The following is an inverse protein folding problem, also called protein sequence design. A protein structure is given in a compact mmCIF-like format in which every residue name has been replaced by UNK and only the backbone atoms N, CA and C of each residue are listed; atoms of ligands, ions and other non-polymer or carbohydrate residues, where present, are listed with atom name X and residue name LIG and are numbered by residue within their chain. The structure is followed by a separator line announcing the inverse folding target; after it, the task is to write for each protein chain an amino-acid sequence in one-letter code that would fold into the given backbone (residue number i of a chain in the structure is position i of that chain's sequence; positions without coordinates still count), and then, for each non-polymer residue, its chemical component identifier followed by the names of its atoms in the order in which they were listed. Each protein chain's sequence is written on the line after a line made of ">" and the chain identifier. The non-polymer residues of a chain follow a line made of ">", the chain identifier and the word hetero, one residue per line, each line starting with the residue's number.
data_IF_673130564235
#
_entry.id   IF_673130564235
#
_cell.length_a   1.000
_cell.length_b   1.000
_cell.length_c   1.000
_cell.angle_alpha   90.00
_cell.angle_beta   90.00
_cell.angle_gamma   90.00
#
_symmetry.space_group_name_H-M   'P 1'
#
loop_
_entity.id
_entity.type
_entity.pdbx_description
1 polymer ?
#
# COMPACT_ATOMS: atom_id res chain seq x y z
N UNK A 1 -0.09 -8.57 15.71
CA UNK A 1 0.97 -8.55 16.85
C UNK A 1 2.66 -8.40 16.17
N UNK A 2 2.59 -7.17 15.62
CA UNK A 2 3.97 -7.13 14.92
C UNK A 2 5.06 -8.18 15.59
N UNK A 3 5.63 -7.89 14.38
CA UNK A 3 7.26 -9.39 14.01
C UNK A 3 8.43 -8.45 14.11
N UNK A 4 8.57 -8.57 15.79
CA UNK A 4 10.09 -7.84 16.10
C UNK A 4 11.26 -8.53 15.75
N UNK A 5 11.95 -7.87 14.17
CA UNK A 5 13.67 -8.67 14.18
C UNK A 5 14.47 -8.60 15.51
N UNK A 6 15.00 -9.44 16.23
CA UNK A 6 15.81 -9.53 17.16
C UNK A 6 17.06 -9.30 16.68
N UNK A 7 17.79 -9.78 15.14
CA UNK A 7 18.96 -10.14 14.56
C UNK A 7 19.55 -9.05 14.37
N UNK A 8 19.47 -7.74 14.41
CA UNK A 8 20.39 -6.81 14.39
C UNK A 8 21.79 -6.27 13.68
N UNK A 9 21.79 -7.59 12.65
CA UNK A 9 22.65 -7.20 11.75
C UNK A 9 22.96 -6.75 10.61
N UNK A 10 22.79 -5.30 10.61
CA UNK A 10 22.80 -4.05 9.47
C UNK A 10 24.05 -4.14 8.54
N UNK A 11 25.22 -4.52 8.88
CA UNK A 11 26.36 -4.23 8.39
C UNK A 11 26.87 -4.77 6.72
N UNK A 12 25.70 -5.20 6.66
CA UNK A 12 25.71 -6.22 5.34
C UNK A 12 24.16 -5.67 4.61
N UNK A 13 23.43 -5.26 5.39
CA UNK A 13 21.92 -4.77 4.74
C UNK A 13 21.96 -3.78 4.34
N UNK A 14 21.42 -3.51 2.97
CA UNK A 14 20.73 -2.03 2.07
C UNK A 14 19.79 -2.22 2.25
N UNK A 15 19.03 -0.65 1.86
CA UNK A 15 17.68 -0.37 1.80
C UNK A 15 17.04 -1.11 0.45
N UNK A 16 15.71 -1.40 0.52
CA UNK A 16 15.29 -2.27 -0.73
C UNK A 16 15.30 -1.25 -1.54
N UNK A 17 15.88 -1.48 -2.89
CA UNK A 17 15.35 -0.92 -4.02
C UNK A 17 14.29 -0.78 -4.22
N UNK A 18 13.53 -0.08 -5.59
CA UNK A 18 12.14 0.17 -6.09
C UNK A 18 12.13 -1.17 -6.03
N UNK A 19 12.27 -2.30 -6.84
CA UNK A 19 11.93 -3.20 -7.42
C UNK A 19 11.99 -4.82 -6.39
N UNK A 20 12.77 -4.36 -5.22
CA UNK A 20 12.84 -5.01 -4.26
C UNK A 20 11.19 -4.62 -3.71
N UNK A 21 10.86 -3.70 -2.99
CA UNK A 21 9.92 -3.14 -2.67
C UNK A 21 8.46 -3.26 -3.66
N UNK A 22 8.59 -3.02 -5.12
CA UNK A 22 7.46 -3.55 -5.78
C UNK A 22 6.97 -5.55 -5.67
N UNK A 23 7.99 -6.03 -5.73
CA UNK A 23 8.52 -7.67 -5.32
C UNK A 23 7.49 -7.83 -3.63
N UNK A 24 7.98 -7.21 -3.25
CA UNK A 24 7.41 -6.73 -1.28
C UNK A 24 5.77 -6.39 -1.49
N UNK A 25 5.37 -5.28 -2.51
CA UNK A 25 4.16 -4.52 -2.57
C UNK A 25 3.05 -6.00 -3.44
N UNK A 26 3.46 -6.72 -4.35
CA UNK A 26 3.20 -7.49 -4.98
C UNK A 26 2.61 -8.83 -3.72
N UNK A 27 3.94 -9.37 -3.21
CA UNK A 27 3.67 -10.25 -2.14
C UNK A 27 2.75 -10.00 -1.40
N UNK A 28 2.30 -8.74 -0.31
CA UNK A 28 1.67 -8.37 0.57
C UNK A 28 0.31 -8.09 -0.31
N UNK A 29 0.16 -7.40 -1.23
CA UNK A 29 -1.50 -7.47 -2.24
C UNK A 29 -1.75 -8.93 -1.93
N UNK A 30 -0.93 -9.96 -3.05
CA UNK A 30 -1.31 -11.71 -3.44
C UNK A 30 -2.02 -12.00 -1.78
N UNK A 31 -1.43 -11.77 -0.80
CA UNK A 31 -2.04 -12.32 0.90
C UNK A 31 -3.33 -11.73 1.07
N UNK A 32 -3.92 -10.60 0.78
CA UNK A 32 -4.87 -10.34 0.77
C UNK A 32 -6.31 -10.80 0.73
N UNK A 33 -7.84 -10.47 1.15
CA UNK A 33 -8.56 -11.95 1.06
C UNK A 33 -8.79 -11.41 -0.08
N UNK A 34 -9.25 -12.50 -0.80
CA UNK A 34 -9.91 -12.88 -2.28
C UNK A 34 -10.97 -11.49 -2.47
N UNK A 35 -11.81 -11.55 -1.68
CA UNK A 35 -13.04 -10.31 -1.25
C UNK A 35 -12.51 -8.77 -1.58
N UNK A 36 -11.22 -8.98 -0.99
CA UNK A 36 -10.43 -7.25 -1.03
C UNK A 36 -9.96 -7.28 -2.75
N UNK A 37 -8.96 -8.17 -2.50
CA UNK A 37 -8.51 -8.21 -4.53
C UNK A 37 -9.65 -7.56 -5.41
N UNK A 38 -10.68 -8.33 -5.50
CA UNK A 38 -11.87 -8.85 -6.33
C UNK A 38 -13.02 -7.05 -6.22
N UNK A 39 -12.05 -6.36 -5.57
CA UNK A 39 -12.68 -4.79 -5.97
C UNK A 39 -11.70 -4.26 -6.82
N UNK A 40 -10.66 -4.12 -6.32
CA UNK A 40 -9.01 -4.00 -7.79
C UNK A 40 -8.64 -4.66 -8.56
N UNK A 41 -9.97 -4.97 -9.73
CA UNK A 41 -9.74 -5.91 -10.95
C UNK A 41 -8.76 -5.18 -11.72
N UNK A 42 -7.34 -6.06 -11.94
CA UNK A 42 -6.19 -5.23 -13.01
C UNK A 42 -5.34 -4.65 -12.10
N UNK A 43 -5.64 -4.61 -10.63
CA UNK A 43 -4.46 -3.84 -10.31
C UNK A 43 -2.57 -3.78 -10.82
N UNK A 44 -2.51 -2.43 -11.04
CA UNK A 44 -1.45 -2.16 -10.90
C UNK A 44 -0.40 -1.50 -9.85
N UNK A 45 0.65 -1.92 -9.50
CA UNK A 45 0.96 -1.52 -8.36
C UNK A 45 3.03 -0.63 -9.05
N UNK A 46 2.93 0.33 -9.07
CA UNK A 46 3.86 1.11 -9.27
C UNK A 46 4.76 1.35 -7.77
N UNK A 47 5.60 1.85 -7.93
CA UNK A 47 6.43 2.39 -6.86
C UNK A 47 7.51 2.95 -7.33
N UNK A 48 7.63 4.51 -6.04
CA UNK A 48 8.22 5.70 -6.73
C UNK A 48 9.09 6.55 -5.58
N UNK A 49 9.98 6.93 -5.47
CA UNK A 49 10.73 7.50 -4.62
C UNK A 49 10.20 8.14 -3.68
N UNK A 50 9.27 9.54 -4.66
CA UNK A 50 8.14 10.06 -3.92
C UNK A 50 6.85 10.64 -4.77
N UNK A 51 6.19 11.44 -4.12
CA UNK A 51 4.75 11.42 -5.40
C UNK A 51 5.11 13.06 -6.16
N UNK A 52 5.14 12.99 -7.51
CA UNK A 52 5.19 14.08 -8.69
C UNK A 52 4.92 15.47 -8.00
N UNK A 53 5.19 16.53 -8.65
CA UNK A 53 5.08 17.86 -7.94
C UNK A 53 3.26 18.47 -8.35
N UNK A 54 2.74 17.50 -9.42
CA UNK A 54 1.39 17.74 -9.80
C UNK A 54 0.45 17.06 -8.44
N UNK A 55 1.16 15.79 -8.33
CA UNK A 55 0.30 14.95 -6.75
C UNK A 55 0.43 15.57 -5.45
N UNK A 56 1.31 16.63 -5.49
CA UNK A 56 2.16 16.92 -4.05
C UNK A 56 1.13 18.61 -4.15
N UNK A 57 1.04 19.22 -4.80
CA UNK A 57 0.02 20.61 -5.34
C UNK A 57 -1.30 19.68 -4.89
N UNK A 58 -1.67 18.98 -5.83
CA UNK A 58 -3.55 17.98 -6.18
C UNK A 58 -4.19 17.49 -5.10
N UNK A 59 -2.75 16.94 -3.83
CA UNK A 59 -2.95 16.42 -2.47
C UNK A 59 -2.68 17.57 -1.29
N UNK A 60 -2.32 18.99 -1.70
CA UNK A 60 -2.16 19.72 -1.13
C UNK A 60 -1.32 19.91 0.07
N UNK A 61 -0.34 18.56 -0.05
CA UNK A 61 1.06 18.33 1.09
C UNK A 61 2.04 19.21 1.57
N UNK A 62 1.80 19.29 2.50
CA UNK A 62 3.40 20.38 3.34
C UNK A 62 4.27 19.77 3.10
N UNK A 63 4.45 18.34 3.21
CA UNK A 63 5.97 17.63 2.70
C UNK A 63 5.57 16.35 2.17
N UNK A 64 6.81 16.09 0.94
CA UNK A 64 6.19 14.72 0.17
C UNK A 64 6.89 13.69 1.25
N UNK A 65 6.38 13.63 2.33
CA UNK A 65 6.43 12.79 3.23
C UNK A 65 5.16 12.33 4.11
N UNK A 66 4.08 13.04 3.36
CA UNK A 66 3.08 13.06 4.47
C UNK A 66 2.08 12.15 3.45
N UNK A 67 2.85 11.71 1.93
CA UNK A 67 1.36 10.49 1.48
C UNK A 67 2.53 9.40 1.30
N UNK A 68 2.11 8.73 2.16
CA UNK A 68 2.54 7.34 1.96
C UNK A 68 2.19 6.56 0.46
N UNK A 69 0.94 5.96 0.24
CA UNK A 69 0.69 5.66 -1.33
C UNK A 69 -0.35 6.03 -1.64
N UNK A 70 -0.63 6.01 -2.71
CA UNK A 70 -2.15 6.88 -3.66
C UNK A 70 -2.98 5.69 -4.59
N UNK A 71 -3.86 5.75 -4.35
CA UNK A 71 -4.42 4.64 -5.19
C UNK A 71 -5.49 5.76 -6.37
N UNK A 72 -5.14 5.41 -7.49
CA UNK A 72 -5.95 5.75 -8.70
C UNK A 72 -7.08 4.99 -9.53
N UNK A 73 -8.04 4.95 -9.86
CA UNK A 73 -8.59 3.89 -10.58
C UNK A 73 -10.60 4.56 -10.53
N UNK A 74 -11.68 3.89 -10.81
CA UNK A 74 -12.78 3.89 -10.88
C UNK A 74 -13.24 2.70 -9.66
N UNK A 75 -14.25 4.24 -9.02
CA UNK A 75 -14.68 3.20 -7.39
C UNK A 75 -15.66 2.51 -8.40
N UNK A 76 -16.33 1.54 -7.33
CA UNK A 76 -17.82 0.54 -7.80
C UNK A 76 -18.79 1.49 -8.15
N UNK A 77 -19.03 2.27 -7.50
CA UNK A 77 -20.33 3.63 -7.93
C UNK A 77 -20.16 4.13 -9.14
N UNK A 78 -18.80 4.14 -9.45
CA UNK A 78 -18.46 4.94 -11.11
C UNK A 78 -18.56 3.81 -12.39
N UNK A 79 -18.45 2.20 -11.97
CA UNK A 79 -18.58 1.33 -13.13
C UNK A 79 -19.50 1.28 -13.81
N UNK A 80 -20.91 2.34 -13.29
CA UNK A 80 -22.06 2.22 -13.95
C UNK A 80 -21.88 3.73 -15.03
N UNK A 81 -21.00 4.53 -15.17
CA UNK A 81 -21.08 6.04 -16.26
C UNK A 81 -20.33 5.40 -17.36
N UNK A 82 -20.65 5.24 -18.32
CA UNK A 82 -20.40 5.14 -19.49
C UNK A 82 -19.73 6.04 -20.02
N UNK A 83 -18.34 6.51 -19.63
CA UNK A 83 -17.26 7.59 -20.13
C UNK A 83 -16.01 6.51 -21.05
N UNK A 84 -16.10 6.66 -21.77
CA UNK A 84 -15.06 6.05 -22.79
C UNK A 84 -13.85 6.27 -22.55
N UNK A 85 -12.81 5.56 -21.43
CA UNK A 85 -11.77 4.84 -21.48
C UNK A 85 -11.84 4.25 -20.00
N UNK A 86 -11.42 2.91 -20.30
CA UNK A 86 -11.48 1.97 -19.03
C UNK A 86 -9.98 2.29 -18.11
N UNK A 87 -10.09 3.15 -17.22
CA UNK A 87 -8.91 3.66 -16.28
C UNK A 87 -8.44 2.35 -15.78
N UNK A 88 -7.61 1.96 -15.45
CA UNK A 88 -6.86 0.40 -15.35
C UNK A 88 -6.96 0.83 -13.16
N UNK A 89 -7.18 0.43 -12.79
CA UNK A 89 -6.93 0.33 -11.23
C UNK A 89 -5.17 0.95 -10.74
N UNK A 90 -4.73 1.94 -10.67
CA UNK A 90 -3.46 2.19 -10.06
C UNK A 90 -2.99 2.12 -8.54
N UNK A 91 -2.20 1.62 -7.96
CA UNK A 91 -1.73 1.93 -6.70
C UNK A 91 -0.35 2.06 -6.94
N UNK A 92 0.34 3.86 -6.37
CA UNK A 92 1.82 3.99 -6.56
C UNK A 92 1.81 4.05 -4.94
N UNK A 93 3.09 3.19 -4.34
CA UNK A 93 3.65 3.37 -3.44
C UNK A 93 5.05 4.56 -3.06
N UNK A 94 5.28 5.36 -2.20
CA UNK A 94 6.21 6.26 -2.26
C UNK A 94 7.45 5.41 -0.88
N UNK A 95 8.34 4.99 -1.76
CA UNK A 95 9.09 4.42 -0.97
C UNK A 95 9.90 5.18 0.29
N UNK A 96 10.36 6.65 -0.05
CA UNK A 96 10.92 7.12 0.64
C UNK A 96 10.03 7.40 1.93
N UNK A 97 9.35 8.07 1.84
CA UNK A 97 8.36 8.24 2.69
C UNK A 97 7.87 6.94 3.68
N UNK A 98 7.88 5.41 3.24
CA UNK A 98 7.43 4.92 3.95
C UNK A 98 8.50 3.98 4.70
N UNK A 99 9.66 4.45 3.91
CA UNK A 99 11.20 4.13 5.06
C UNK A 99 10.98 5.08 6.14
N UNK A 100 11.08 6.51 5.71
CA UNK A 100 10.90 7.10 6.79
C UNK A 100 9.45 6.62 7.86
N UNK A 101 8.67 6.36 7.72
CA UNK A 101 7.56 6.02 8.67
C UNK A 101 8.09 4.67 9.40
N UNK A 102 8.80 3.72 8.42
CA UNK A 102 9.54 2.67 8.82
C UNK A 102 10.51 2.66 10.14
N UNK A 103 11.46 4.02 9.71
CA UNK A 103 12.36 4.17 10.52
C UNK A 103 11.77 4.55 12.09
N UNK A 104 10.72 5.34 11.82
CA UNK A 104 10.25 5.67 12.89
C UNK A 104 9.07 4.65 13.79
N UNK A 105 8.90 3.69 13.53
CA UNK A 105 8.44 2.68 14.09
C UNK A 105 8.70 1.32 14.57
N UNK A 106 8.24 0.47 14.71
CA UNK A 106 8.30 -0.81 15.77
C UNK A 106 8.27 -2.48 14.55
N UNK A 107 7.13 -2.24 13.59
CA UNK A 107 6.75 -3.03 12.58
C UNK A 107 7.50 -3.19 11.61
N UNK A 108 7.12 -4.76 11.00
CA UNK A 108 8.43 -5.09 9.78
C UNK A 108 8.08 -3.98 8.27
N UNK A 109 8.89 -3.74 7.27
CA UNK A 109 8.58 -2.97 6.34
C UNK A 109 7.20 -3.97 5.69
N UNK A 110 7.37 -5.10 5.55
CA UNK A 110 6.01 -6.03 5.15
C UNK A 110 4.81 -5.83 5.66
N UNK A 111 4.46 -5.38 7.13
CA UNK A 111 3.15 -5.14 7.42
C UNK A 111 2.82 -3.57 6.95
N UNK A 112 4.05 -2.57 7.13
CA UNK A 112 3.54 -1.37 6.97
C UNK A 112 2.84 -1.17 5.08
N UNK A 113 3.61 -1.99 4.49
CA UNK A 113 3.51 -1.84 2.50
C UNK A 113 1.72 -2.65 2.62
N UNK A 114 1.26 -3.58 3.41
CA UNK A 114 0.23 -4.16 3.69
C UNK A 114 -0.59 -3.58 3.89
N UNK A 115 -0.67 -2.67 5.32
CA UNK A 115 -1.46 -1.46 5.86
C UNK A 115 -1.57 -0.88 4.96
N UNK A 116 -0.67 0.13 4.24
CA UNK A 116 -0.99 0.88 3.15
C UNK A 116 -1.69 0.71 2.44
N UNK A 117 -1.29 -0.51 1.05
CA UNK A 117 -2.32 -1.50 0.81
C UNK A 117 -4.04 -1.20 1.19
N UNK A 118 -4.06 -1.94 2.30
CA UNK A 118 -5.41 -1.51 2.56
C UNK A 118 -6.18 -0.53 2.73
N UNK A 119 -5.20 0.72 3.07
CA UNK A 119 -5.92 1.92 3.51
C UNK A 119 -6.26 2.43 2.44
N UNK A 120 -5.47 2.24 1.67
CA UNK A 120 -5.19 3.43 0.09
C UNK A 120 -6.54 2.54 -0.64
N UNK A 121 -6.38 1.19 -0.94
CA UNK A 121 -7.99 0.50 -1.85
C UNK A 121 -9.20 0.79 -0.86
N UNK A 122 -9.26 0.65 0.46
CA UNK A 122 -10.18 0.62 1.07
C UNK A 122 -10.72 1.97 1.48
N UNK A 123 -10.01 3.17 1.53
CA UNK A 123 -10.72 4.34 1.83
C UNK A 123 -11.19 4.89 0.16
N UNK A 124 -10.49 4.39 -0.89
CA UNK A 124 -11.16 4.40 -2.34
C UNK A 124 -12.65 3.82 -2.75
N UNK A 125 -12.64 3.04 -1.64
CA UNK A 125 -13.81 1.98 -2.31
C UNK A 125 -15.03 2.68 -1.00
N UNK A 126 -14.80 3.22 -0.19
CA UNK A 126 -15.57 3.50 1.12
C UNK A 126 -15.61 2.57 1.91
N UNK A 127 -14.45 1.86 2.06
CA UNK A 127 -14.82 1.06 3.21
C UNK A 127 -14.26 1.82 4.44
N UNK A 128 -15.23 1.33 5.87
CA UNK A 128 -14.85 1.63 7.45
C UNK A 128 -13.61 1.34 7.88
N UNK A 129 -13.34 2.19 8.39
CA UNK A 129 -11.84 1.99 9.66
C UNK A 129 -12.25 0.24 10.15
N UNK A 130 -13.40 -0.04 10.36
CA UNK A 130 -13.45 -1.19 11.35
C UNK A 130 -13.53 -2.32 10.33
N UNK A 131 -13.99 -2.19 9.27
CA UNK A 131 -13.86 -2.90 7.89
C UNK A 131 -12.40 -3.04 7.42
N UNK A 132 -11.72 -2.00 7.57
CA UNK A 132 -10.52 -2.50 7.26
C UNK A 132 -9.33 -3.12 8.07
N UNK A 133 -9.58 -2.68 9.62
CA UNK A 133 -8.96 -3.53 10.42
C UNK A 133 -9.20 -4.91 10.64
N UNK A 134 -10.20 -5.62 10.27
CA UNK A 134 -10.53 -6.47 9.70
C UNK A 134 -10.02 -7.21 8.54
N UNK A 135 -9.45 -6.46 7.79
CA UNK A 135 -8.92 -7.06 6.67
C UNK A 135 -7.94 -7.53 7.04
N UNK A 136 -6.70 -6.23 7.76
CA UNK A 136 -5.56 -6.33 8.49
C UNK A 136 -5.46 -7.22 9.37
N UNK A 137 -6.06 -7.94 10.59
CA UNK A 137 -6.36 -8.86 11.31
C UNK A 137 -6.24 -10.46 9.61
N UNK A 138 -6.78 -10.07 9.19
CA UNK A 138 -7.09 -11.83 8.16
C UNK A 138 -5.93 -12.13 7.71
N UNK A 139 -5.34 -10.66 7.00
CA UNK A 139 -3.23 -10.65 6.08
C UNK A 139 -2.72 -11.00 7.13
N UNK A 140 -2.69 -10.53 8.35
CA UNK A 140 -1.81 -10.88 9.66
C UNK A 140 -1.90 -12.68 9.63
N UNK A 141 -3.07 -13.28 10.23
CA UNK A 141 -3.50 -14.46 10.13
C UNK A 141 -2.75 -15.46 9.07
N UNK A 142 -3.02 -15.01 8.07
CA UNK A 142 -2.59 -15.96 6.91
C UNK A 142 -1.16 -15.45 6.44
N UNK A 143 -0.29 -14.47 7.32
CA UNK A 143 1.24 -14.55 6.83
C UNK A 143 1.60 -15.58 8.27
N UNK A 144 1.23 -15.87 9.62
CA UNK A 144 1.12 -16.37 10.58
C UNK A 144 1.44 -17.97 10.48
N UNK A 145 0.48 -18.44 9.46
CA UNK A 145 0.07 -19.85 9.26
C UNK A 145 1.48 -20.39 8.48
N UNK A 146 2.21 -19.83 8.21
CA UNK A 146 3.75 -19.70 7.77
C UNK A 146 4.73 -20.00 8.56
#
# INVERSE_FOLDING_TARGET
>A
MARIDQTDDWRDRHAPTLSAFESLAIEAYGHLPEEFRALTKDLIIEIADFPTDDVFEDMALETPFDLLGLFEGRGISERFTMETGEMVNRITLYRRPILDYWAENEETLGDIITHVLIHEIGHHFGLSDDDMERIEESADEAAAER
#
